data_IF_686090800261
#
_entry.id   IF_686090800261
#
_cell.length_a   1.000
_cell.length_b   1.000
_cell.length_c   1.000
_cell.angle_alpha   90.00
_cell.angle_beta   90.00
_cell.angle_gamma   90.00
#
_symmetry.space_group_name_H-M   'P 1'
#
loop_
_entity.id
_entity.type
_entity.pdbx_description
1 polymer ?
#
# COMPACT_ATOMS: atom_id res chain seq x y z
N UNK A 1 6.80 12.61 1.20
CA UNK A 1 5.43 11.96 0.12
C UNK A 1 4.31 11.31 1.14
N UNK A 2 4.71 10.20 2.01
CA UNK A 2 3.86 9.50 2.63
C UNK A 2 2.57 10.13 3.46
N UNK A 3 3.23 11.90 4.32
CA UNK A 3 2.01 12.37 4.58
C UNK A 3 0.92 12.85 3.49
N UNK A 4 1.53 13.28 2.58
CA UNK A 4 0.66 13.87 1.37
C UNK A 4 -0.20 12.39 0.65
N UNK A 5 0.09 10.97 0.62
CA UNK A 5 -0.78 10.23 0.44
C UNK A 5 -1.77 9.86 0.81
N UNK A 6 -1.35 9.96 2.55
CA UNK A 6 -2.49 9.39 3.30
C UNK A 6 -3.79 11.27 3.62
N UNK A 7 -3.16 12.21 3.10
CA UNK A 7 -3.62 13.26 3.04
C UNK A 7 -4.71 13.42 2.11
N UNK A 8 -4.70 12.92 1.14
CA UNK A 8 -5.50 12.21 -0.58
C UNK A 8 -6.18 11.42 0.04
N UNK A 9 -6.09 10.44 1.12
CA UNK A 9 -7.36 9.27 1.00
C UNK A 9 -8.41 9.81 2.32
N UNK A 10 -7.66 10.85 3.09
CA UNK A 10 -8.20 11.61 3.69
C UNK A 10 -9.57 12.80 3.48
N UNK A 11 -8.95 13.52 2.22
CA UNK A 11 -9.67 14.20 1.39
C UNK A 11 -11.41 13.72 1.58
N UNK A 12 -12.59 14.37 1.84
CA UNK A 12 -13.70 14.12 1.15
C UNK A 12 -14.41 13.28 -0.25
N UNK A 13 -13.51 14.40 -1.07
CA UNK A 13 -13.79 14.46 -2.16
C UNK A 13 -13.00 13.16 -3.10
N UNK A 14 -11.87 12.64 -2.43
CA UNK A 14 -11.05 11.01 -2.87
C UNK A 14 -12.19 9.95 -2.39
N UNK A 15 -12.61 10.48 -1.19
CA UNK A 15 -13.54 8.96 -0.75
C UNK A 15 -14.87 8.47 -1.24
N UNK A 16 -15.20 9.99 -2.40
CA UNK A 16 -16.23 9.32 -3.11
C UNK A 16 -15.73 8.73 -4.45
N UNK A 17 -14.56 8.20 -4.82
CA UNK A 17 -14.18 8.22 -5.39
C UNK A 17 -13.35 6.93 -5.47
N UNK A 18 -12.57 6.65 -4.13
CA UNK A 18 -12.12 5.34 -3.82
C UNK A 18 -11.81 5.42 -2.49
N UNK A 19 -11.52 4.27 -1.70
CA UNK A 19 -11.37 3.96 -0.11
C UNK A 19 -10.52 2.90 -0.52
N UNK A 20 -9.69 3.64 0.99
CA UNK A 20 -8.52 2.67 1.59
C UNK A 20 -8.59 2.12 1.90
N UNK A 21 -8.55 0.39 1.71
CA UNK A 21 -8.67 -0.62 2.77
C UNK A 21 -7.73 -0.89 3.72
N UNK A 22 -6.31 -0.62 3.67
CA UNK A 22 -5.05 -1.24 4.46
C UNK A 22 -3.85 -0.38 3.69
N UNK A 23 -2.97 -0.57 4.67
CA UNK A 23 -1.50 0.05 4.08
C UNK A 23 -0.53 -1.65 4.66
N UNK A 24 0.28 -1.91 3.50
CA UNK A 24 1.12 -3.10 3.50
C UNK A 24 2.47 -2.39 3.47
N UNK A 25 3.56 -2.73 4.34
CA UNK A 25 4.81 -2.42 4.31
C UNK A 25 5.45 -3.08 4.69
N UNK A 26 6.90 -3.36 4.14
CA UNK A 26 7.72 -4.24 3.73
C UNK A 26 9.07 -3.64 4.32
N UNK A 27 9.10 -2.19 4.68
CA UNK A 27 9.94 -1.20 5.31
C UNK A 27 10.10 -1.63 6.96
N UNK A 28 11.39 -1.32 7.92
CA UNK A 28 11.10 -1.60 9.13
C UNK A 28 11.10 -0.08 9.48
N UNK A 29 11.82 0.42 9.12
CA UNK A 29 11.94 2.15 9.11
C UNK A 29 10.54 2.97 9.42
N UNK A 30 10.20 3.87 10.20
CA UNK A 30 8.90 4.32 11.39
C UNK A 30 8.77 5.72 10.36
N UNK A 31 9.18 5.68 9.24
CA UNK A 31 8.83 7.16 8.27
C UNK A 31 7.42 7.11 7.76
N UNK A 32 6.73 5.88 7.41
CA UNK A 32 5.03 5.85 7.13
C UNK A 32 4.22 5.81 8.59
N UNK A 33 4.66 5.20 9.77
CA UNK A 33 4.10 5.63 10.90
C UNK A 33 4.27 6.69 10.98
N UNK A 34 5.10 7.66 11.46
CA UNK A 34 4.93 8.74 11.93
C UNK A 34 3.96 9.68 10.55
N UNK A 35 3.77 9.23 9.35
CA UNK A 35 2.58 10.09 8.86
C UNK A 35 1.16 9.11 9.15
N UNK A 36 1.33 8.08 9.29
CA UNK A 36 0.39 7.61 9.78
C UNK A 36 -0.22 8.09 11.03
N UNK A 37 0.41 8.31 12.25
CA UNK A 37 -0.08 8.92 13.20
C UNK A 37 -0.48 10.54 13.19
N UNK A 38 -0.32 11.23 12.25
CA UNK A 38 -1.00 12.63 12.03
C UNK A 38 -2.22 12.61 11.11
N UNK A 39 -2.89 11.25 10.50
CA UNK A 39 -4.50 11.00 9.85
C UNK A 39 -5.02 10.19 11.05
N UNK A 40 -4.56 8.89 11.17
CA UNK A 40 -5.25 7.95 11.89
C UNK A 40 -4.78 7.54 12.92
N UNK A 41 -4.00 8.34 14.09
CA UNK A 41 -3.76 8.24 15.01
C UNK A 41 -2.87 7.07 15.13
N UNK A 42 -2.71 6.55 16.09
CA UNK A 42 -1.77 5.50 16.62
C UNK A 42 -2.04 4.42 15.60
N UNK A 43 -0.83 3.69 15.03
CA UNK A 43 -0.76 2.42 14.17
C UNK A 43 -1.72 1.23 14.36
N UNK A 44 -2.51 0.79 13.70
CA UNK A 44 -3.17 -0.28 13.60
C UNK A 44 -2.03 -1.37 13.17
N UNK A 45 -1.23 -1.66 13.98
CA UNK A 45 -0.50 -3.20 13.32
C UNK A 45 -1.57 -4.53 12.91
N UNK A 46 -2.36 -4.51 13.56
CA UNK A 46 -3.16 -6.22 13.73
C UNK A 46 -2.30 -7.19 14.52
N UNK A 47 -1.86 -6.80 15.98
CA UNK A 47 -1.17 -7.35 16.37
C UNK A 47 -2.02 -8.48 17.05
N UNK A 48 -3.57 -8.58 17.18
CA UNK A 48 -4.47 -9.76 17.57
C UNK A 48 -5.56 -9.87 16.86
N UNK A 49 -6.16 -11.09 16.50
CA UNK A 49 -8.23 -10.63 16.16
C UNK A 49 -9.13 -10.84 17.56
N UNK A 50 -9.64 -9.44 17.65
CA UNK A 50 -10.55 -9.37 18.28
C UNK A 50 -10.14 -8.09 19.16
N UNK A 51 -9.48 -7.60 19.02
CA UNK A 51 -9.35 -5.90 19.53
C UNK A 51 -9.85 -5.28 18.13
N UNK A 52 -10.86 -5.33 18.19
CA UNK A 52 -11.88 -4.09 17.77
C UNK A 52 -11.72 -2.99 19.13
N UNK A 53 -10.50 -2.42 19.43
CA UNK A 53 -10.12 -1.08 19.83
C UNK A 53 -11.20 0.22 19.40
N UNK A 54 -10.81 1.23 20.04
CA UNK A 54 -12.21 2.33 19.39
C UNK A 54 -11.50 3.17 17.99
N UNK A 55 -10.51 2.06 17.45
CA UNK A 55 -9.97 2.46 16.08
C UNK A 55 -10.79 1.89 14.94
N UNK A 56 -11.60 3.17 14.37
CA UNK A 56 -12.18 2.60 13.03
C UNK A 56 -11.11 2.99 12.22
N UNK A 57 -9.59 2.85 12.35
CA UNK A 57 -8.61 2.84 11.61
C UNK A 57 -8.21 1.85 10.23
N UNK A 58 -7.63 2.49 9.27
CA UNK A 58 -7.42 1.64 8.53
C UNK A 58 -6.24 1.02 8.72
N UNK A 59 -5.85 -0.30 8.52
CA UNK A 59 -4.72 -1.39 8.80
C UNK A 59 -3.79 -0.68 8.30
N UNK A 60 -2.51 -0.95 8.94
CA UNK A 60 -1.34 -0.25 8.60
C UNK A 60 -0.11 -1.40 8.73
N UNK A 61 -0.11 -2.54 8.45
CA UNK A 61 0.54 -3.76 8.86
C UNK A 61 2.20 -4.07 8.11
N UNK A 62 2.95 -4.00 9.07
CA UNK A 62 4.35 -4.30 8.70
C UNK A 62 5.12 -6.03 8.19
N UNK A 63 4.49 -6.26 7.42
CA UNK A 63 4.54 -7.61 7.15
C UNK A 63 6.49 -8.53 7.92
N UNK A 64 7.43 -7.46 7.94
CA UNK A 64 9.20 -7.96 8.17
C UNK A 64 9.09 -7.42 9.55
N UNK A 65 7.89 -6.74 10.43
CA UNK A 65 8.36 -6.05 11.64
C UNK A 65 8.91 -4.73 11.11
N UNK A 66 9.17 -3.86 11.98
CA UNK A 66 9.55 -2.79 12.77
C UNK A 66 10.88 -2.57 13.53
N UNK A 67 11.69 -1.63 13.35
CA UNK A 67 12.73 -1.36 14.64
C UNK A 67 12.22 -0.40 15.50
N UNK A 68 10.88 -0.04 15.39
CA UNK A 68 10.22 0.84 16.42
C UNK A 68 8.99 0.34 17.25
N UNK A 69 9.01 -1.18 17.24
CA UNK A 69 8.35 -2.31 18.01
C UNK A 69 9.32 -2.91 19.05
N UNK A 70 9.89 -2.24 19.61
CA UNK A 70 10.80 -2.78 21.10
C UNK A 70 9.67 -2.72 22.59
N UNK A 71 8.86 -1.88 22.36
CA UNK A 71 7.52 -1.76 23.46
C UNK A 71 5.99 -1.75 22.78
N UNK A 72 5.87 -2.32 22.22
CA UNK A 72 4.25 -2.24 22.03
C UNK A 72 3.33 -2.56 22.92
N UNK A 73 2.53 -2.52 23.16
CA UNK A 73 1.28 -2.89 23.83
C UNK A 73 -0.36 -3.86 23.37
N UNK A 74 0.23 -5.29 23.41
CA UNK A 74 -0.54 -6.00 22.85
C UNK A 74 -1.29 -6.29 23.99
N UNK A 75 -2.58 -6.54 24.35
CA UNK A 75 -3.63 -6.79 25.11
C UNK A 75 -2.96 -6.04 26.59
N UNK A 76 -3.14 -5.20 26.50
CA UNK A 76 -2.57 -4.41 27.70
C UNK A 76 -1.04 -4.52 28.06
N UNK A 77 -0.37 -5.72 27.59
CA UNK A 77 0.90 -6.35 28.12
C UNK A 77 2.43 -5.37 26.73
N UNK A 78 3.10 -5.04 27.51
CA UNK A 78 4.29 -4.50 26.69
C UNK A 78 4.62 -5.53 25.97
N UNK A 79 5.17 -5.96 25.28
CA UNK A 79 5.83 -7.27 24.51
C UNK A 79 7.18 -6.17 23.62
N UNK A 80 8.25 -6.94 23.34
CA UNK A 80 9.24 -6.77 22.14
C UNK A 80 8.90 -7.68 21.10
N UNK A 81 8.83 -7.28 19.83
CA UNK A 81 8.26 -8.16 18.69
C UNK A 81 9.75 -8.40 17.68
N UNK A 82 10.12 -9.15 17.49
CA UNK A 82 11.56 -9.93 17.11
C UNK A 82 10.81 -9.12 15.31
N UNK A 83 11.78 -8.31 14.69
CA UNK A 83 12.03 -8.33 13.21
C UNK A 83 12.41 -9.83 12.49
N UNK A 84 11.24 -9.78 11.52
CA UNK A 84 11.85 -10.82 10.23
C UNK A 84 13.01 -10.46 9.39
N UNK A 85 14.52 -10.49 9.92
CA UNK A 85 15.29 -10.25 9.02
C UNK A 85 15.11 -10.61 7.43
N UNK A 86 15.65 -9.77 6.39
CA UNK A 86 15.95 -10.31 4.91
C UNK A 86 16.79 -11.38 4.99
N UNK A 87 16.33 -12.40 4.15
CA UNK A 87 17.03 -13.94 4.09
C UNK A 87 16.98 -14.87 4.84
N UNK A 88 16.48 -14.93 5.94
CA UNK A 88 15.85 -16.04 6.37
C UNK A 88 14.38 -16.58 6.18
N UNK A 89 14.68 -17.81 6.76
CA UNK A 89 13.35 -18.54 6.81
C UNK A 89 12.35 -18.39 7.29
N UNK A 90 11.46 -17.11 7.23
CA UNK A 90 10.31 -16.60 7.36
C UNK A 90 9.43 -17.16 8.09
N UNK A 91 9.26 -17.00 9.15
CA UNK A 91 7.90 -18.05 10.27
C UNK A 91 7.23 -16.73 10.86
N UNK A 92 6.43 -16.99 9.99
CA UNK A 92 4.85 -15.96 10.05
C UNK A 92 4.07 -16.27 10.47
N UNK A 93 3.56 -17.79 11.23
CA UNK A 93 2.83 -18.87 11.50
C UNK A 93 2.78 -18.48 13.15
N UNK A 94 4.01 -17.70 13.74
CA UNK A 94 3.73 -17.54 15.45
C UNK A 94 3.19 -15.96 15.63
N UNK A 95 2.23 -15.65 16.58
CA UNK A 95 1.96 -14.50 17.04
C UNK A 95 3.24 -13.22 17.51
N UNK A 96 3.28 -12.16 16.89
CA UNK A 96 1.57 -11.52 16.27
C UNK A 96 1.89 -12.07 14.92
N UNK A 97 2.69 -11.83 14.22
CA UNK A 97 2.84 -12.22 12.69
C UNK A 97 1.80 -12.96 12.02
N UNK A 98 1.31 -13.90 12.45
CA UNK A 98 0.27 -14.32 11.98
C UNK A 98 -1.12 -13.83 11.97
N UNK A 99 -1.13 -13.31 12.66
CA UNK A 99 -2.25 -12.20 12.77
C UNK A 99 -2.08 -10.80 11.70
N UNK A 100 -1.05 -10.11 11.78
CA UNK A 100 -0.29 -9.31 10.65
C UNK A 100 -1.10 -9.84 9.24
N UNK A 101 -0.69 -11.04 8.92
CA UNK A 101 -0.54 -11.62 7.74
C UNK A 101 -2.01 -12.03 7.12
N UNK A 102 -2.59 -12.86 8.58
CA UNK A 102 -4.28 -12.71 8.40
C UNK A 102 -5.07 -11.59 7.58
N UNK A 103 -4.67 -10.86 8.46
CA UNK A 103 -5.11 -9.51 8.24
C UNK A 103 -5.13 -8.46 6.71
N UNK A 104 -3.53 -9.32 6.12
CA UNK A 104 -3.31 -8.83 4.74
C UNK A 104 -3.78 -9.61 3.57
N UNK A 105 -3.85 -10.72 4.16
CA UNK A 105 -4.83 -11.70 3.01
C UNK A 105 -6.28 -11.34 3.15
N UNK A 106 -7.43 -10.77 4.07
CA UNK A 106 -8.40 -10.27 4.21
C UNK A 106 -8.20 -9.17 3.48
N UNK A 107 -7.79 -8.04 3.71
CA UNK A 107 -7.72 -6.52 2.58
C UNK A 107 -7.93 -6.97 1.09
N UNK A 108 -6.45 -8.05 1.24
CA UNK A 108 -6.28 -8.47 -0.12
C UNK A 108 -7.36 -9.15 -0.85
N UNK A 109 -7.58 -9.75 -0.19
CA UNK A 109 -9.13 -10.61 -0.62
C UNK A 109 -10.67 -9.43 -1.62
N UNK A 110 -10.55 -8.59 -0.38
CA UNK A 110 -11.43 -7.44 -0.96
C UNK A 110 -11.31 -6.45 -1.58
N UNK A 111 -9.73 -6.54 -1.90
CA UNK A 111 -8.59 -5.22 -3.10
C UNK A 111 -9.49 -5.15 -4.17
N UNK A 112 -9.61 -4.20 -4.46
CA UNK A 112 -9.56 -3.75 -6.09
C UNK A 112 -8.62 -3.76 -7.03
N UNK A 113 -7.96 -2.58 -6.41
CA UNK A 113 -6.57 -2.04 -7.07
C UNK A 113 -5.66 -2.01 -5.17
N UNK A 114 -4.49 -2.52 -5.95
CA UNK A 114 -3.45 -2.66 -5.45
C UNK A 114 -2.20 -2.02 -5.83
N UNK A 115 -2.11 -0.90 -5.32
CA UNK A 115 -0.51 -0.08 -5.53
C UNK A 115 0.42 -0.74 -4.70
N UNK A 116 1.35 -0.80 -6.01
CA UNK A 116 2.57 -1.44 -5.40
C UNK A 116 3.82 -0.29 -5.50
N UNK A 117 4.06 0.12 -4.22
CA UNK A 117 4.94 2.01 -4.49
C UNK A 117 6.46 1.14 -3.92
N UNK A 118 7.35 1.29 -4.82
CA UNK A 118 8.69 1.45 -4.97
C UNK A 118 9.44 -0.12 -4.20
N UNK A 119 8.65 -1.02 -4.73
CA UNK A 119 8.99 -2.43 -4.14
C UNK A 119 8.62 -3.19 -5.62
N UNK A 120 9.83 -3.97 -5.56
CA UNK A 120 10.16 -4.92 -6.91
C UNK A 120 9.61 -6.34 -7.53
N UNK A 121 8.90 -6.86 -6.11
CA UNK A 121 8.36 -7.95 -5.51
C UNK A 121 9.60 -9.48 -5.84
N UNK A 122 10.79 -8.68 -5.84
CA UNK A 122 11.99 -9.97 -5.87
C UNK A 122 11.62 -11.36 -5.55
N UNK A 123 12.32 -12.32 -5.69
CA UNK A 123 12.27 -13.61 -5.11
C UNK A 123 12.32 -13.33 -3.48
N UNK A 124 13.15 -12.57 -2.91
CA UNK A 124 13.55 -12.47 -1.36
C UNK A 124 11.76 -12.11 -0.77
N UNK A 125 10.80 -11.84 -1.77
CA UNK A 125 9.59 -11.85 -1.37
C UNK A 125 8.80 -12.59 -1.66
N UNK A 126 9.04 -13.61 -1.93
CA UNK A 126 8.26 -15.20 -1.90
C UNK A 126 6.81 -14.89 -1.36
N UNK A 127 7.00 -14.94 -0.11
CA UNK A 127 5.66 -14.91 0.97
C UNK A 127 4.40 -14.05 0.54
N UNK A 128 4.91 -12.85 0.38
CA UNK A 128 4.23 -11.48 0.09
C UNK A 128 3.71 -12.35 -1.53
N UNK A 129 4.55 -12.50 -2.42
CA UNK A 129 4.19 -13.19 -3.80
C UNK A 129 2.94 -13.99 -3.78
N UNK A 130 3.22 -15.20 -2.88
CA UNK A 130 2.03 -16.18 -2.13
C UNK A 130 0.67 -15.74 -1.44
N UNK A 131 0.78 -14.75 -0.95
CA UNK A 131 0.19 -14.29 -0.19
C UNK A 131 -1.16 -13.55 -1.50
N UNK A 132 0.00 -12.71 -2.48
CA UNK A 132 -1.41 -11.67 -3.39
C UNK A 132 -1.54 -13.23 -4.39
N UNK A 133 -1.04 -14.49 -4.65
CA UNK A 133 -1.91 -15.19 -5.36
C UNK A 133 -2.70 -15.74 -4.89
N UNK A 134 -2.74 -16.16 -3.47
CA UNK A 134 -4.05 -17.02 -2.62
C UNK A 134 -4.94 -15.76 -3.03
N UNK A 135 -4.56 -14.27 -2.68
CA UNK A 135 -5.79 -13.58 -2.44
C UNK A 135 -6.60 -12.80 -3.59
N UNK A 136 -5.70 -13.56 -4.65
CA UNK A 136 -6.54 -13.56 -6.18
C UNK A 136 -7.54 -14.85 -6.26
N UNK A 137 -6.91 -16.03 -6.03
CA UNK A 137 -7.57 -17.21 -6.31
C UNK A 137 -8.47 -16.98 -5.29
N UNK A 138 -9.11 -16.48 -3.82
CA UNK A 138 -10.03 -16.36 -3.14
C UNK A 138 -10.70 -15.29 -3.34
N UNK A 139 -10.32 -14.02 -4.00
CA UNK A 139 -11.22 -13.07 -4.81
C UNK A 139 -12.29 -13.81 -5.85
N UNK A 140 -11.65 -14.74 -6.16
CA UNK A 140 -12.47 -15.20 -7.79
C UNK A 140 -12.50 -14.11 -8.72
N UNK A 141 -11.95 -12.78 -9.10
CA UNK A 141 -12.03 -11.76 -9.79
C UNK A 141 -10.66 -10.91 -10.12
N UNK A 142 -9.83 -10.62 -10.66
CA UNK A 142 -8.52 -9.88 -11.24
C UNK A 142 -9.00 -8.60 -10.19
N UNK A 143 -7.53 -9.06 -9.34
CA UNK A 143 -7.43 -8.01 -8.92
C UNK A 143 -6.17 -7.08 -9.81
N UNK A 144 -6.74 -5.91 -9.94
CA UNK A 144 -5.78 -4.66 -10.66
C UNK A 144 -4.90 -4.23 -9.63
N UNK A 145 -3.38 -4.62 -10.27
CA UNK A 145 -2.22 -4.48 -9.90
C UNK A 145 -1.51 -3.10 -10.77
N UNK A 146 -1.40 -1.71 -10.21
CA UNK A 146 -0.83 -0.41 -10.01
C UNK A 146 0.43 -0.64 -9.90
N UNK A 147 1.58 -1.12 -10.69
CA UNK A 147 3.52 -0.59 -10.11
C UNK A 147 3.49 0.82 -10.33
N UNK A 148 3.96 1.45 -9.14
CA UNK A 148 4.17 2.80 -9.23
C UNK A 148 5.95 2.83 -8.52
N UNK A 149 6.45 2.80 -9.85
CA UNK A 149 8.04 2.40 -9.85
C UNK A 149 8.84 2.85 -11.26
N UNK A 150 10.16 2.26 -11.51
CA UNK A 150 10.22 2.80 -13.21
C UNK A 150 9.69 1.50 -13.61
N UNK A 151 9.09 2.37 -15.02
CA UNK A 151 8.54 1.21 -15.97
C UNK A 151 8.92 -0.02 -16.26
N UNK A 152 10.36 -0.54 -16.52
CA UNK A 152 11.53 -1.36 -16.52
C UNK A 152 10.80 -2.21 -15.29
N UNK A 153 10.78 -1.66 -14.15
CA UNK A 153 10.29 -2.77 -13.15
C UNK A 153 8.96 -2.96 -13.59
N UNK A 154 8.03 -2.64 -13.62
CA UNK A 154 6.69 -2.97 -14.28
C UNK A 154 6.83 -3.93 -14.86
N UNK A 155 7.50 -3.82 -15.97
CA UNK A 155 7.69 -4.65 -17.32
C UNK A 155 8.11 -6.03 -16.61
N UNK A 156 8.86 -5.79 -15.76
CA UNK A 156 9.33 -7.20 -15.52
C UNK A 156 8.67 -7.80 -14.29
N UNK A 157 7.70 -7.31 -13.70
CA UNK A 157 7.02 -7.64 -12.34
C UNK A 157 5.54 -8.53 -13.52
N UNK A 158 5.62 -7.64 -14.51
CA UNK A 158 4.45 -8.84 -15.44
C UNK A 158 5.13 -9.80 -16.01
N UNK A 159 6.36 -9.70 -16.76
CA UNK A 159 6.87 -10.87 -17.03
C UNK A 159 7.08 -11.95 -16.11
N UNK A 160 7.68 -11.58 -14.76
CA UNK A 160 7.46 -12.65 -13.81
C UNK A 160 6.27 -13.09 -13.30
N UNK A 161 5.39 -12.62 -12.93
CA UNK A 161 4.16 -12.63 -13.10
C UNK A 161 2.99 -12.64 -13.53
N UNK A 162 3.05 -13.47 -14.67
CA UNK A 162 1.93 -13.04 -15.93
C UNK A 162 0.79 -13.87 -15.70
N UNK A 163 0.43 -14.30 -14.61
CA UNK A 163 -0.89 -15.16 -14.30
C UNK A 163 -1.70 -13.81 -13.17
N UNK A 164 -1.41 -12.42 -12.99
CA UNK A 164 -2.03 -11.30 -12.86
C UNK A 164 -1.97 -10.83 -14.24
N UNK A 165 -2.91 -11.17 -15.02
CA UNK A 165 -3.64 -10.53 -15.98
C UNK A 165 -4.14 -8.86 -15.68
N UNK A 166 -4.17 -8.12 -15.00
CA UNK A 166 -4.22 -6.71 -14.35
C UNK A 166 -3.36 -6.07 -13.93
N UNK A 167 -2.02 -6.33 -14.28
CA UNK A 167 -0.91 -5.58 -13.75
C UNK A 167 -0.58 -4.69 -14.63
N UNK A 168 -0.45 -3.64 -14.73
CA UNK A 168 -0.24 -2.07 -15.18
C UNK A 168 0.80 -1.65 -14.25
N UNK A 169 2.17 -1.01 -15.52
CA UNK A 169 3.27 -0.47 -15.42
C UNK A 169 2.78 0.86 -14.74
N UNK A 170 3.61 1.91 -14.64
CA UNK A 170 3.27 3.18 -14.87
C UNK A 170 2.91 4.04 -15.18
N UNK A 171 3.28 3.71 -16.64
CA UNK A 171 2.67 4.72 -18.17
C UNK A 171 1.10 3.75 -18.43
N UNK A 172 1.10 2.49 -17.84
CA UNK A 172 -0.46 2.34 -18.86
C UNK A 172 -1.67 2.33 -17.31
N UNK A 173 -1.06 3.62 -16.10
CA UNK A 173 -1.58 3.84 -14.94
C UNK A 173 -2.62 4.65 -15.79
N UNK A 174 -3.89 4.57 -15.86
CA UNK A 174 -5.50 5.95 -16.08
C UNK A 174 -6.34 6.00 -15.28
N UNK A 175 -6.68 7.58 -15.48
CA UNK A 175 -7.99 8.41 -14.57
C UNK A 175 -8.91 7.11 -14.50
N UNK A 176 -9.65 6.05 -13.64
CA UNK A 176 -10.27 4.73 -13.81
C UNK A 176 -11.87 5.45 -14.03
N UNK A 177 -12.33 6.47 -14.78
CA UNK A 177 -13.68 7.30 -14.97
C UNK A 177 -13.80 6.18 -16.31
N UNK A 178 -14.26 5.34 -15.92
CA UNK A 178 -15.35 4.59 -16.63
C UNK A 178 -15.34 4.02 -17.94
N UNK A 179 -14.77 2.86 -18.33
CA UNK A 179 -15.27 2.42 -19.74
C UNK A 179 -14.95 2.92 -21.16
N UNK A 180 -14.26 4.13 -21.24
CA UNK A 180 -13.34 4.58 -22.20
C UNK A 180 -11.72 3.75 -22.84
N UNK A 181 -12.32 2.85 -24.02
CA UNK A 181 -11.76 2.74 -24.97
C UNK A 181 -9.97 3.90 -25.10
N UNK A 182 -9.09 3.86 -24.90
CA UNK A 182 -8.39 5.28 -24.69
C UNK A 182 -7.94 6.18 -23.54
N UNK A 183 -7.92 5.10 -22.60
CA UNK A 183 -7.08 6.13 -20.98
C UNK A 183 -6.08 6.70 -21.22
N UNK A 184 -5.74 7.51 -21.39
CA UNK A 184 -4.66 8.90 -21.34
C UNK A 184 -4.11 8.69 -20.27
N UNK A 185 -2.47 7.84 -20.53
CA UNK A 185 -1.89 7.41 -18.63
C UNK A 185 -1.77 8.83 -18.08
N UNK A 186 -1.59 8.53 -16.82
CA UNK A 186 -1.67 9.60 -15.43
C UNK A 186 -0.05 10.27 -15.78
N UNK A 187 0.86 9.14 -16.26
CA UNK A 187 2.07 9.45 -16.04
C UNK A 187 2.37 9.08 -17.53
N UNK A 188 2.94 10.10 -18.32
CA UNK A 188 3.36 9.61 -19.27
C UNK A 188 4.81 9.10 -19.94
N UNK A 189 5.55 10.07 -19.01
CA UNK A 189 6.83 9.55 -18.23
C UNK A 189 7.36 8.14 -18.11
N UNK A 190 8.05 7.32 -18.81
CA UNK A 190 8.65 5.60 -18.51
C UNK A 190 9.69 5.48 -17.24
N UNK A 191 10.32 6.96 -16.91
CA UNK A 191 11.52 6.62 -15.64
C UNK A 191 11.37 8.37 -15.31
N UNK A 192 10.64 9.04 -14.68
CA UNK A 192 10.28 10.30 -13.52
C UNK A 192 11.93 9.70 -12.69
N UNK A 193 12.35 10.71 -11.86
CA UNK A 193 13.26 10.27 -10.56
C UNK A 193 12.55 10.12 -9.75
N UNK A 194 11.68 10.57 -9.25
CA UNK A 194 10.90 10.04 -8.60
C UNK A 194 9.38 9.58 -9.16
N UNK A 195 9.10 7.79 -9.17
CA UNK A 195 8.23 7.68 -9.79
C UNK A 195 6.92 7.87 -8.83
N UNK A 196 7.21 7.44 -7.48
CA UNK A 196 6.22 7.85 -6.15
C UNK A 196 5.64 9.47 -6.09
N UNK A 197 6.53 10.12 -6.30
CA UNK A 197 6.24 11.74 -6.47
C UNK A 197 5.66 12.13 -7.82
N UNK A 198 5.88 11.49 -8.89
CA UNK A 198 4.94 11.86 -10.37
C UNK A 198 3.96 11.15 -9.68
N UNK A 199 3.48 10.02 -9.58
CA UNK A 199 2.39 9.18 -9.74
C UNK A 199 1.44 10.19 -8.92
N UNK A 200 1.92 10.71 -7.60
CA UNK A 200 1.15 11.17 -6.46
C UNK A 200 0.44 12.65 -6.53
N UNK A 201 1.49 13.32 -7.41
CA UNK A 201 1.41 14.28 -8.28
C UNK A 201 0.05 14.60 -8.91
N UNK A 202 0.21 13.71 -10.31
CA UNK A 202 -0.58 14.11 -10.92
C UNK A 202 -1.83 12.89 -10.64
N UNK A 203 -2.23 12.05 -9.64
CA UNK A 203 -3.17 11.48 -9.30
C UNK A 203 -4.33 12.77 -8.59
N UNK A 204 -3.35 13.58 -7.64
CA UNK A 204 -3.91 14.30 -6.83
C UNK A 204 -4.65 15.47 -7.33
N UNK A 205 -3.80 16.27 -8.68
CA UNK A 205 -4.08 16.89 -9.50
C UNK A 205 -5.34 16.39 -10.42
N UNK A 206 -5.81 15.29 -10.82
CA UNK A 206 -6.85 14.64 -11.28
C UNK A 206 -7.77 14.88 -10.66
N UNK A 207 -7.69 14.11 -8.99
CA UNK A 207 -8.16 14.01 -8.03
C UNK A 207 -9.20 15.16 -7.45
N UNK A 208 -8.32 16.20 -7.15
CA UNK A 208 -8.97 17.49 -6.41
C UNK A 208 -8.90 18.77 -6.95
N UNK A 209 -8.24 18.71 -8.43
CA UNK A 209 -8.02 20.10 -9.06
C UNK A 209 -7.88 21.34 -8.55
N UNK A 210 -8.76 22.25 -8.73
CA UNK A 210 -8.39 23.47 -7.58
C UNK A 210 -8.31 23.23 -6.15
N UNK A 211 -9.30 22.20 -5.36
CA UNK A 211 -8.59 22.08 -4.26
C UNK A 211 -7.49 21.90 -4.12
N UNK A 212 -6.63 21.27 -4.51
CA UNK A 212 -4.97 20.99 -4.26
C UNK A 212 -4.31 21.60 -3.23
N UNK A 213 -4.74 23.30 -4.01
CA UNK A 213 -4.30 24.14 -2.77
C UNK A 213 -4.62 24.72 -1.43
N UNK A 214 -5.86 23.37 -1.25
CA UNK A 214 -6.65 23.67 0.17
C UNK A 214 -5.76 23.03 1.11
N UNK A 215 -5.14 22.06 0.62
CA UNK A 215 -4.39 20.73 1.63
C UNK A 215 -2.82 21.57 2.11
N UNK A 216 -2.22 20.78 2.81
CA UNK A 216 -1.29 21.28 3.60
C UNK A 216 -0.01 19.99 3.21
N UNK A 217 0.02 18.94 2.27
CA UNK A 217 1.26 18.85 2.04
C UNK A 217 1.02 18.18 0.62
N UNK A 218 -0.20 17.80 0.12
CA UNK A 218 -0.76 17.47 -1.63
C UNK A 218 -0.25 19.12 -2.10
N UNK A 219 -0.49 20.59 -1.77
CA UNK A 219 -0.03 21.60 -2.65
C UNK A 219 1.41 21.85 -2.37
N UNK A 220 2.31 20.95 -2.01
CA UNK A 220 3.88 21.05 -1.97
C UNK A 220 4.19 20.29 -3.27
N UNK A 221 3.50 19.59 -3.84
CA UNK A 221 3.70 18.65 -5.17
C UNK A 221 3.53 19.29 -6.54
N UNK A 222 2.92 20.86 -6.33
CA UNK A 222 3.07 21.56 -7.46
C UNK A 222 3.29 22.79 -7.10
N UNK A 223 4.36 22.73 -6.18
CA UNK A 223 5.51 24.12 -6.27
C UNK A 223 6.89 23.51 -6.66
#
# INVERSE_FOLDING_TARGET
MHKALLELHKNKKVKTKEELLGIISLNYDDVLDQAYKKYYGEPNYCFSLGEEGPSKNIPLLKLHGSFNWDKVKIRGRSKTIEIIPLGANKNYLHAPYNFIWSRAMEILTKCDILRIIGCSLSQNDLHLIDLLFKAHLEKGDDILIEIIGRNSTGEEIQKNYGFFSGIKTLTQIGDHKAGYKGEVPLVSEPSPDNAFYTWLKYKADSMLKKNLKNTKYLKLLIQ
#
